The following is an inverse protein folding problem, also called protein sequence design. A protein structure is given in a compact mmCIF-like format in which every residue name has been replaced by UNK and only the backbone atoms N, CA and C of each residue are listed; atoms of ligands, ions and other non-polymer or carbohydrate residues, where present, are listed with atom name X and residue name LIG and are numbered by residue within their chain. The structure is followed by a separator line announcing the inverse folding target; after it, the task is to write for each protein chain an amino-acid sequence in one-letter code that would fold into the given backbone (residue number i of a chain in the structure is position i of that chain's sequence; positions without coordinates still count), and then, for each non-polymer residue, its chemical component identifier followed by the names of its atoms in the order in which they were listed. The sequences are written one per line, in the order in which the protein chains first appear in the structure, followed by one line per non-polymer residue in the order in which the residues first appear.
data_IF_587697295461
#
_entry.id   IF_587697295461
#
_cell.length_a   1.000
_cell.length_b   1.000
_cell.length_c   1.000
_cell.angle_alpha   90.00
_cell.angle_beta   90.00
_cell.angle_gamma   90.00
#
_symmetry.space_group_name_H-M   'P 1'
#
loop_
_entity.id
_entity.type
_entity.pdbx_description
1 polymer ?
#
# COMPACT_ATOMS: atom_id res chain seq x y z
N UNK A 1 -12.86 -9.79 -3.22
CA UNK A 1 -12.48 -8.88 -2.29
C UNK A 1 -12.67 -7.77 -3.55
N UNK A 2 -13.17 -6.25 -3.19
CA UNK A 2 -12.52 -5.20 -3.78
C UNK A 2 -11.59 -4.42 -3.51
N UNK A 3 -10.85 -4.07 -4.38
CA UNK A 3 -9.70 -2.86 -3.95
C UNK A 3 -9.96 -2.40 -2.61
N UNK A 4 -10.53 -1.59 -2.31
CA UNK A 4 -10.96 -0.93 -0.86
C UNK A 4 -10.98 -2.04 -0.01
N UNK A 5 -11.15 -3.19 -0.02
CA UNK A 5 -11.37 -4.21 0.89
C UNK A 5 -9.79 -5.07 1.29
N UNK A 6 -9.59 -4.83 -0.05
CA UNK A 6 -7.92 -5.19 0.06
C UNK A 6 -6.67 -3.91 0.89
N UNK A 7 -7.01 -2.62 0.15
CA UNK A 7 -6.38 -1.76 0.93
C UNK A 7 -6.41 -1.59 2.37
N UNK A 8 -7.60 -1.73 2.86
CA UNK A 8 -8.16 -2.04 4.40
C UNK A 8 -7.38 -2.96 4.78
N UNK A 9 -7.51 -3.94 4.52
CA UNK A 9 -7.16 -5.33 5.26
C UNK A 9 -5.02 -5.25 5.26
N UNK A 10 -4.65 -4.90 3.98
CA UNK A 10 -3.21 -4.47 3.88
C UNK A 10 -2.71 -3.10 5.42
N UNK A 11 -3.78 -2.31 5.02
CA UNK A 11 -3.37 -1.39 6.47
C UNK A 11 -3.52 -1.86 7.40
N UNK A 12 -4.08 -2.62 7.62
CA UNK A 12 -5.26 -2.87 9.18
C UNK A 12 -4.00 -4.02 10.00
N UNK A 13 -3.80 -4.70 8.50
CA UNK A 13 -2.40 -5.95 9.00
C UNK A 13 -1.07 -5.30 9.56
N UNK A 14 -0.93 -4.06 9.13
CA UNK A 14 0.44 -3.36 9.66
C UNK A 14 0.43 -3.64 11.10
N UNK A 15 -0.39 -3.68 11.94
CA UNK A 15 -0.24 -3.53 13.22
C UNK A 15 -0.27 -2.23 13.89
N UNK A 16 0.37 -1.12 13.13
CA UNK A 16 0.20 0.45 12.96
C UNK A 16 -1.11 1.45 13.67
N UNK A 17 -0.61 2.23 14.64
CA UNK A 17 -1.36 3.38 14.82
C UNK A 17 -1.88 4.16 14.36
N UNK A 18 -1.56 4.70 12.89
CA UNK A 18 -1.54 4.93 12.15
C UNK A 18 -3.58 4.85 11.44
N UNK A 19 -3.63 3.67 11.08
CA UNK A 19 -4.54 3.57 10.72
C UNK A 19 -6.16 3.94 11.77
N UNK A 20 -5.86 3.56 12.58
CA UNK A 20 -6.51 4.64 13.83
C UNK A 20 -7.18 5.95 13.84
N UNK A 21 -6.09 6.59 13.38
CA UNK A 21 -6.35 7.80 13.10
C UNK A 21 -6.92 8.31 11.78
N UNK A 22 -7.39 7.22 10.79
CA UNK A 22 -7.96 7.54 9.60
C UNK A 22 -9.56 7.13 9.68
N UNK A 23 -10.30 6.83 10.37
CA UNK A 23 -11.44 6.63 11.44
C UNK A 23 -12.16 8.17 11.30
N UNK A 24 -10.92 9.33 11.52
CA UNK A 24 -12.21 10.46 11.76
C UNK A 24 -12.16 11.28 10.83
N UNK A 25 -11.91 10.70 9.06
CA UNK A 25 -11.48 11.64 7.66
C UNK A 25 -12.81 11.40 7.44
N UNK A 26 -13.65 12.19 6.95
CA UNK A 26 -14.70 11.85 5.77
C UNK A 26 -14.44 10.77 5.07
N UNK A 27 -15.82 9.78 4.38
CA UNK A 27 -15.51 8.56 4.30
C UNK A 27 -14.54 8.66 2.62
N UNK A 28 -14.19 9.56 1.71
CA UNK A 28 -13.55 9.67 0.47
C UNK A 28 -12.41 9.96 1.10
N UNK A 29 -11.86 10.84 1.77
CA UNK A 29 -10.76 10.87 1.97
C UNK A 29 -9.82 9.43 2.75
N UNK A 30 -10.40 9.02 4.18
CA UNK A 30 -10.15 8.15 4.46
C UNK A 30 -10.73 7.07 3.22
N UNK A 31 -10.83 6.00 2.18
CA UNK A 31 -10.25 5.62 1.50
C UNK A 31 -9.51 6.15 0.45
N UNK A 32 -9.01 7.12 -0.16
CA UNK A 32 -7.67 7.60 -0.42
C UNK A 32 -6.72 7.84 0.43
N UNK A 33 -6.66 7.43 1.60
CA UNK A 33 -5.28 7.55 2.61
C UNK A 33 -5.63 6.11 2.84
N UNK A 34 -6.26 5.38 3.13
CA UNK A 34 -5.71 3.87 3.39
C UNK A 34 -5.32 3.23 2.07
N UNK A 35 -6.07 3.30 0.89
CA UNK A 35 -4.97 3.06 -0.30
C UNK A 35 -3.44 3.33 -0.28
N UNK A 36 -3.64 5.26 -0.52
CA UNK A 36 -1.97 5.39 -0.17
C UNK A 36 -1.01 4.47 0.17
N UNK A 37 -1.82 4.33 2.00
CA UNK A 37 -1.39 3.66 3.04
C UNK A 37 -0.69 1.80 3.11
N UNK A 38 -1.85 1.33 2.13
CA UNK A 38 -1.43 0.14 1.78
C UNK A 38 -0.27 0.21 0.63
N UNK A 39 -0.53 0.84 -0.21
CA UNK A 39 0.53 1.18 -1.32
C UNK A 39 2.08 1.36 -0.33
N UNK A 40 2.41 2.41 0.51
CA UNK A 40 3.57 2.24 1.21
C UNK A 40 4.01 1.08 1.65
N UNK A 41 2.77 0.48 2.54
CA UNK A 41 2.80 -1.13 3.35
C UNK A 41 3.75 -1.97 1.93
N UNK A 42 2.99 -2.53 0.83
CA UNK A 42 3.67 -3.48 -0.20
C UNK A 42 5.17 -2.67 -0.58
N UNK A 43 5.40 -1.65 -0.46
CA UNK A 43 7.08 -1.56 -1.19
C UNK A 43 7.61 -1.57 0.04
N UNK A 44 7.26 -0.95 1.20
CA UNK A 44 8.14 -1.38 2.55
C UNK A 44 8.47 -2.92 2.83
N UNK A 45 7.32 -3.87 3.03
CA UNK A 45 7.20 -5.17 3.16
C UNK A 45 8.03 -6.15 1.91
N UNK A 46 8.08 -5.33 0.77
CA UNK A 46 9.23 -5.89 -0.01
C UNK A 46 10.18 -5.69 -0.01
N UNK A 47 10.81 -4.87 1.03
CA UNK A 47 12.65 -4.75 1.20
C UNK A 47 12.43 -5.45 2.96
N UNK A 48 11.41 -5.07 3.57
CA UNK A 48 11.72 -5.39 5.05
C UNK A 48 11.93 -7.66 5.09
N UNK A 49 11.09 -7.42 4.64
CA UNK A 49 10.59 -8.66 4.29
C UNK A 49 11.40 -9.94 3.57
N UNK A 50 12.10 -9.67 2.35
CA UNK A 50 12.29 -10.05 1.02
C UNK A 50 14.27 -10.64 1.77
N UNK A 51 14.23 -11.17 1.92
CA UNK A 51 16.12 -12.05 2.60
C UNK A 51 16.26 -11.66 0.94
N UNK A 52 16.11 -11.61 -0.49
CA UNK A 52 17.00 -11.88 -1.80
C UNK A 52 17.37 -10.41 -2.13
N UNK A 53 17.85 -9.30 -1.70
CA UNK A 53 17.90 -8.32 -2.61
C UNK A 53 17.76 -7.83 -4.28
N UNK A 54 17.99 -9.22 -5.21
CA UNK A 54 17.67 -8.85 -6.15
C UNK A 54 15.88 -9.37 -6.40
N UNK A 55 15.41 -9.89 -5.70
CA UNK A 55 13.60 -10.01 -5.67
C UNK A 55 13.29 -9.07 -5.32
N UNK A 56 13.68 -8.39 -4.21
CA UNK A 56 12.93 -7.01 -3.55
C UNK A 56 13.37 -6.12 -4.78
N UNK A 57 14.14 -5.70 -5.67
CA UNK A 57 14.60 -4.72 -6.84
C UNK A 57 13.93 -5.12 -7.56
N UNK A 58 13.43 -6.55 -8.07
CA UNK A 58 12.03 -6.26 -9.23
C UNK A 58 10.69 -6.60 -9.08
N UNK A 59 10.86 -6.51 -7.52
CA UNK A 59 9.36 -6.24 -6.74
C UNK A 59 9.24 -4.54 -6.98
N UNK A 60 10.21 -3.86 -6.31
CA UNK A 60 10.25 -2.42 -6.22
C UNK A 60 10.04 -2.01 -8.20
N UNK A 61 11.11 -2.35 -8.95
CA UNK A 61 10.64 -1.92 -9.94
C UNK A 61 9.50 -2.47 -10.63
N UNK A 62 8.61 -3.28 -10.77
CA UNK A 62 7.10 -3.63 -10.86
C UNK A 62 6.39 -2.41 -10.35
N UNK A 63 6.28 -2.21 -9.03
CA UNK A 63 5.62 -1.33 -7.94
C UNK A 63 5.40 0.09 -8.54
N UNK A 64 7.09 0.40 -9.16
CA UNK A 64 7.15 1.54 -10.51
C UNK A 64 6.16 1.49 -11.85
N UNK A 65 6.40 0.41 -12.29
CA UNK A 65 5.93 0.11 -13.47
C UNK A 65 4.04 0.47 -12.92
N UNK A 66 3.68 -0.03 -12.36
CA UNK A 66 2.08 0.24 -11.89
C UNK A 66 1.72 1.69 -11.58
N UNK A 67 2.54 2.26 -10.71
CA UNK A 67 2.40 3.70 -10.51
C UNK A 67 2.22 4.61 -12.05
N UNK A 68 3.55 4.50 -13.15
CA UNK A 68 3.38 4.72 -14.32
C UNK A 68 2.10 4.79 -15.14
N UNK A 69 1.76 3.44 -15.26
CA UNK A 69 0.80 2.97 -15.72
C UNK A 69 -0.62 3.63 -15.14
N UNK A 70 -0.67 4.01 -13.42
CA UNK A 70 -1.97 4.82 -13.19
C UNK A 70 -1.98 6.13 -13.68
N UNK A 71 -0.82 6.64 -13.75
CA UNK A 71 -0.63 8.54 -14.44
C UNK A 71 -0.79 8.32 -16.18
N UNK A 72 -0.93 7.00 -16.65
CA UNK A 72 -0.15 6.97 -18.18
C UNK A 72 -1.89 6.92 -18.75
N UNK A 73 -3.31 6.79 -18.17
CA UNK A 73 -4.31 7.25 -18.65
C UNK A 73 -5.06 5.45 -19.01
#
# INVERSE_FOLDING_TARGET
MTPDEYCRQKATASGSSFTTSFAFLPAERRQAITALYAYCREVDDAVDECTDPGVARIKLAWWRGELAALFDG
#
